data_IF_297863140511
#
_entry.id   IF_297863140511
#
_cell.length_a   1.000
_cell.length_b   1.000
_cell.length_c   1.000
_cell.angle_alpha   90.00
_cell.angle_beta   90.00
_cell.angle_gamma   90.00
#
_symmetry.space_group_name_H-M   'P 1'
#
loop_
_entity.id
_entity.type
_entity.pdbx_description
1 polymer ?
#
# COMPACT_ATOMS: atom_id res chain seq x y z
N UNK A 1 -29.84 -19.81 23.29
CA UNK A 1 -29.42 -18.05 22.76
C UNK A 1 -28.69 -18.79 21.51
N UNK A 2 -29.14 -18.09 19.92
CA UNK A 2 -28.54 -18.04 19.12
C UNK A 2 -27.49 -17.07 18.96
N UNK A 3 -26.34 -17.43 18.41
CA UNK A 3 -25.27 -16.68 17.74
C UNK A 3 -25.45 -15.14 17.72
N UNK A 4 -25.00 -14.49 18.81
CA UNK A 4 -25.47 -12.81 18.60
C UNK A 4 -24.34 -12.47 17.72
N UNK A 5 -24.58 -12.10 15.92
CA UNK A 5 -24.45 -11.36 15.52
C UNK A 5 -22.68 -10.18 16.15
N UNK A 6 -21.45 -10.03 15.69
CA UNK A 6 -20.80 -9.29 16.00
C UNK A 6 -20.22 -8.60 15.11
N UNK A 7 -19.92 -7.24 14.99
CA UNK A 7 -18.83 -6.98 14.01
C UNK A 7 -17.96 -6.03 14.49
N UNK A 8 -16.90 -6.39 14.00
CA UNK A 8 -15.49 -6.19 15.01
C UNK A 8 -15.14 -4.97 14.03
N UNK A 9 -14.89 -3.45 14.35
CA UNK A 9 -14.36 -2.84 14.01
C UNK A 9 -12.86 -2.15 14.20
N UNK A 10 -12.60 -2.00 12.76
CA UNK A 10 -10.75 -1.79 13.21
C UNK A 10 -10.14 -0.19 13.12
N UNK A 11 -9.73 0.18 13.66
CA UNK A 11 -9.38 1.75 13.22
C UNK A 11 -8.10 2.02 14.28
N UNK A 12 -8.06 3.18 13.17
CA UNK A 12 -6.19 4.06 14.09
C UNK A 12 -6.79 4.71 14.95
N UNK A 13 -6.31 5.16 16.05
CA UNK A 13 -6.43 6.34 16.88
C UNK A 13 -4.92 6.32 17.85
N UNK A 14 -5.15 7.97 18.58
CA UNK A 14 -4.66 8.06 19.37
C UNK A 14 -4.62 6.94 20.58
N UNK A 15 -4.03 6.87 21.84
CA UNK A 15 -4.35 6.28 23.05
C UNK A 15 -5.07 7.39 24.04
N UNK A 16 -6.01 7.15 24.62
CA UNK A 16 -6.70 7.39 25.58
C UNK A 16 -5.86 7.88 26.46
N UNK A 17 -5.27 8.77 26.62
CA UNK A 17 -4.23 9.11 28.48
C UNK A 17 -4.14 10.55 28.32
N UNK A 18 -3.89 11.29 29.03
CA UNK A 18 -4.12 12.86 29.67
C UNK A 18 -2.79 13.45 28.79
N UNK A 19 -1.53 12.65 28.37
CA UNK A 19 -0.45 13.06 28.10
C UNK A 19 0.20 12.75 26.49
N UNK A 20 -0.70 13.58 25.81
CA UNK A 20 -0.97 14.09 23.94
C UNK A 20 0.43 13.95 23.61
N UNK A 21 1.88 14.20 24.33
CA UNK A 21 3.41 14.58 23.70
C UNK A 21 3.77 13.74 23.69
N UNK A 22 3.22 12.46 23.50
CA UNK A 22 4.31 10.99 23.93
C UNK A 22 3.64 9.94 23.16
N UNK A 23 2.43 9.81 22.91
CA UNK A 23 1.68 8.77 22.04
C UNK A 23 1.65 8.87 21.02
N UNK A 24 1.99 7.78 19.89
CA UNK A 24 2.37 7.60 18.51
C UNK A 24 0.32 7.25 18.07
N UNK A 25 -0.06 7.29 16.77
CA UNK A 25 -1.40 6.57 16.66
C UNK A 25 -0.88 4.98 16.59
N UNK A 26 -1.77 4.17 16.56
CA UNK A 26 -1.79 2.67 16.66
C UNK A 26 -3.08 2.67 16.42
N UNK A 27 -3.00 0.85 16.04
CA UNK A 27 -4.55 0.35 15.73
C UNK A 27 -4.88 -0.23 16.63
N UNK A 28 -6.21 -0.17 16.68
CA UNK A 28 -7.20 -0.58 17.66
C UNK A 28 -8.35 -1.57 16.88
N UNK A 29 -8.51 -2.44 17.54
CA UNK A 29 -10.55 -2.89 17.09
C UNK A 29 -11.64 -2.53 18.44
N UNK A 30 -12.38 -2.19 18.14
CA UNK A 30 -13.84 -2.65 19.01
C UNK A 30 -14.73 -3.69 18.43
N UNK A 31 -15.36 -4.47 19.56
CA UNK A 31 -16.28 -5.51 18.99
C UNK A 31 -17.80 -4.34 19.41
N UNK A 32 -18.46 -4.61 18.28
CA UNK A 32 -20.27 -4.33 18.53
C UNK A 32 -20.79 -5.34 18.49
N UNK A 33 -21.73 -5.43 19.29
CA UNK A 33 -23.13 -6.70 18.91
C UNK A 33 -24.25 -5.78 19.40
N UNK A 34 -25.37 -6.62 18.47
CA UNK A 34 -26.88 -6.30 18.51
C UNK A 34 -27.37 -5.82 19.86
N UNK A 35 -26.72 -6.45 20.99
CA UNK A 35 -27.33 -6.31 21.87
C UNK A 35 -26.71 -4.81 22.88
N UNK A 36 -25.58 -3.99 22.23
CA UNK A 36 -25.05 -2.72 22.79
C UNK A 36 -26.55 -2.21 22.79
N UNK A 37 -26.54 -1.12 23.77
CA UNK A 37 -27.25 0.21 24.01
C UNK A 37 -26.74 1.53 23.40
N UNK A 38 -27.24 2.80 23.35
CA UNK A 38 -26.70 3.77 22.69
C UNK A 38 -25.83 4.50 23.61
N UNK A 39 -25.70 4.48 24.82
CA UNK A 39 -24.64 4.64 25.91
C UNK A 39 -23.85 4.03 26.41
N UNK A 40 -23.99 2.69 25.89
CA UNK A 40 -23.11 1.53 26.27
C UNK A 40 -21.49 2.24 25.64
N UNK A 41 -20.46 2.12 26.36
CA UNK A 41 -18.90 2.08 26.39
C UNK A 41 -17.99 1.30 25.58
N UNK A 42 -18.01 1.48 24.45
CA UNK A 42 -17.55 -0.46 23.52
C UNK A 42 -15.86 -0.29 24.07
N UNK A 43 -15.21 -1.38 24.43
CA UNK A 43 -14.05 -1.12 24.94
C UNK A 43 -13.16 -1.05 23.84
N UNK A 44 -12.11 -0.44 23.63
CA UNK A 44 -10.98 -0.28 22.82
C UNK A 44 -9.98 -1.64 22.94
N UNK A 45 -9.79 -2.27 22.50
CA UNK A 45 -8.24 -3.22 22.67
C UNK A 45 -7.24 -2.98 21.33
N UNK A 46 -5.71 -2.67 21.35
CA UNK A 46 -4.70 -2.18 20.64
C UNK A 46 -4.67 -3.30 20.17
N UNK A 47 -4.24 -3.43 19.11
CA UNK A 47 -3.91 -4.59 18.32
C UNK A 47 -2.43 -4.69 18.14
N UNK A 48 -1.85 -3.78 18.27
CA UNK A 48 -0.32 -3.63 18.17
C UNK A 48 0.81 -3.83 19.50
N UNK A 49 1.51 -4.02 19.29
CA UNK A 49 2.47 -4.25 20.66
C UNK A 49 2.91 -2.62 20.73
N UNK A 50 3.70 -2.48 22.08
CA UNK A 50 3.95 -0.88 22.28
C UNK A 50 5.79 -1.01 21.75
N UNK A 51 5.96 -2.42 21.16
CA UNK A 51 7.36 -2.42 20.51
C UNK A 51 7.62 -0.91 18.90
N UNK A 52 6.43 -0.95 18.59
CA UNK A 52 5.61 -0.25 17.74
C UNK A 52 5.25 1.51 18.44
N UNK A 53 5.72 1.55 19.46
CA UNK A 53 6.29 2.60 20.05
C UNK A 53 7.69 3.44 20.68
N UNK A 54 8.20 2.22 21.14
CA UNK A 54 9.25 2.43 21.81
C UNK A 54 10.66 2.61 20.66
N UNK A 55 11.09 3.74 20.85
CA UNK A 55 12.52 4.61 20.41
C UNK A 55 13.55 3.48 19.88
N UNK A 56 12.69 2.19 18.61
CA UNK A 56 13.60 2.07 17.38
C UNK A 56 13.32 2.98 16.41
N UNK A 57 13.29 4.34 16.58
CA UNK A 57 13.85 5.33 15.55
C UNK A 57 14.42 4.96 14.24
N UNK A 58 14.28 3.86 13.77
CA UNK A 58 15.14 3.96 12.46
C UNK A 58 14.07 5.43 11.94
N UNK A 59 14.90 6.34 11.39
CA UNK A 59 14.39 8.01 11.03
C UNK A 59 13.23 6.97 9.80
N UNK A 60 12.24 7.21 9.79
CA UNK A 60 11.14 7.33 8.61
C UNK A 60 11.78 7.93 6.89
N UNK A 61 12.09 7.24 6.29
CA UNK A 61 12.45 7.48 5.49
C UNK A 61 12.13 8.95 4.67
N UNK A 62 12.96 9.52 3.75
CA UNK A 62 12.78 10.32 2.69
C UNK A 62 11.38 9.91 2.12
N UNK A 63 10.94 9.38 1.63
CA UNK A 63 10.79 8.77 0.76
C UNK A 63 8.96 8.53 1.44
N UNK A 64 8.99 7.96 2.58
CA UNK A 64 7.81 7.71 3.24
C UNK A 64 6.99 9.16 3.82
N UNK A 65 8.27 9.51 4.74
CA UNK A 65 7.96 11.33 5.07
C UNK A 65 7.03 11.83 4.14
N UNK A 66 7.95 12.05 3.17
CA UNK A 66 6.96 12.92 1.89
C UNK A 66 5.61 12.19 1.22
N UNK A 67 5.53 11.27 1.33
CA UNK A 67 4.19 10.26 1.16
C UNK A 67 3.14 10.76 2.21
N UNK A 68 3.52 10.70 3.14
CA UNK A 68 2.68 11.18 4.29
C UNK A 68 2.48 12.31 4.29
N UNK A 69 2.78 13.28 4.31
CA UNK A 69 2.97 14.85 3.57
C UNK A 69 1.79 15.15 2.96
N UNK A 70 1.94 14.13 1.87
CA UNK A 70 0.96 14.49 0.77
C UNK A 70 -0.22 13.64 1.08
N UNK A 71 -0.40 12.54 1.46
CA UNK A 71 -1.43 12.22 1.93
C UNK A 71 -2.14 13.07 3.71
N UNK A 72 -1.44 13.75 3.61
CA UNK A 72 -1.79 14.32 5.14
C UNK A 72 -2.10 14.07 6.24
N UNK A 73 -0.78 12.50 6.27
CA UNK A 73 -1.24 11.80 7.76
C UNK A 73 -0.18 11.75 8.18
N UNK A 74 -0.55 11.44 9.50
CA UNK A 74 0.27 11.51 11.16
C UNK A 74 1.94 11.25 10.84
N UNK A 75 2.95 12.02 11.02
CA UNK A 75 4.26 11.46 10.97
C UNK A 75 5.16 10.71 11.36
N UNK A 76 4.33 10.51 12.42
CA UNK A 76 4.58 9.48 13.43
C UNK A 76 4.10 7.88 13.63
N UNK A 77 3.98 6.99 13.91
CA UNK A 77 3.00 5.57 14.51
C UNK A 77 2.80 5.10 13.23
N UNK A 78 1.87 4.82 13.42
CA UNK A 78 1.12 3.70 12.63
C UNK A 78 -0.41 4.95 11.89
N UNK A 79 0.12 4.73 10.07
CA UNK A 79 -0.42 5.93 9.51
C UNK A 79 -2.07 5.66 8.69
N UNK A 80 -1.67 4.49 8.28
CA UNK A 80 -2.46 3.44 7.42
C UNK A 80 -2.65 2.25 7.40
N UNK A 81 -3.28 1.46 7.32
CA UNK A 81 -3.46 0.09 7.34
C UNK A 81 -4.48 -0.69 6.07
N UNK A 82 -4.50 -1.56 5.69
CA UNK A 82 -5.15 -2.46 4.87
C UNK A 82 -5.29 -3.94 5.69
N UNK A 83 -7.32 -4.03 5.44
CA UNK A 83 -7.48 -5.08 5.88
C UNK A 83 -8.07 -6.41 4.45
N UNK A 84 -8.02 -7.47 4.86
CA UNK A 84 -9.05 -7.79 3.79
C UNK A 84 -10.19 -8.64 4.73
N UNK A 85 -11.46 -9.16 3.92
CA UNK A 85 -12.38 -9.78 4.83
C UNK A 85 -11.96 -10.53 5.50
N UNK A 86 -11.30 -11.72 5.37
CA UNK A 86 -11.35 -12.57 6.50
C UNK A 86 -10.72 -12.42 7.12
N UNK A 87 -9.32 -10.97 7.53
CA UNK A 87 -9.07 -10.64 8.93
C UNK A 87 -7.30 -10.46 8.64
N UNK A 88 -6.97 -10.66 6.98
CA UNK A 88 -5.61 -10.35 6.97
C UNK A 88 -5.72 -9.16 7.15
N UNK A 89 -4.26 -8.04 7.83
CA UNK A 89 -4.02 -6.91 8.09
C UNK A 89 -2.46 -6.55 7.77
N UNK A 90 -2.37 -5.62 6.90
CA UNK A 90 -1.11 -5.57 6.65
C UNK A 90 -1.07 -3.90 7.42
N UNK A 91 0.27 -3.02 7.65
CA UNK A 91 0.39 -1.92 8.50
C UNK A 91 1.83 -1.71 7.69
N UNK A 92 2.03 -0.38 7.79
CA UNK A 92 3.09 0.51 7.58
C UNK A 92 3.90 0.83 8.80
N UNK A 93 4.73 0.71 8.99
CA UNK A 93 5.39 1.31 10.29
C UNK A 93 7.19 1.29 9.86
N UNK A 94 7.61 2.73 10.39
CA UNK A 94 8.86 2.50 10.48
C UNK A 94 9.32 2.65 8.71
N UNK A 95 9.01 2.77 7.79
CA UNK A 95 9.63 2.43 6.39
C UNK A 95 9.64 0.56 6.05
N UNK A 96 8.88 0.29 6.89
CA UNK A 96 8.71 -1.56 6.94
C UNK A 96 7.36 -1.89 6.43
N UNK A 97 7.08 -2.87 6.04
CA UNK A 97 5.42 -4.00 6.26
C UNK A 97 5.20 -4.57 7.19
N UNK A 98 4.55 -4.80 7.96
CA UNK A 98 4.12 -5.77 9.02
C UNK A 98 2.53 -6.77 8.56
N UNK A 99 2.65 -7.70 8.49
CA UNK A 99 1.55 -8.64 8.07
C UNK A 99 1.63 -9.34 9.44
N UNK A 100 0.04 -9.63 9.93
CA UNK A 100 -0.53 -10.39 10.76
C UNK A 100 -2.10 -10.86 10.06
N UNK A 101 -2.79 -11.56 11.10
CA UNK A 101 -4.05 -12.24 11.21
C UNK A 101 -5.15 -12.35 12.24
N UNK A 102 -6.12 -11.58 12.24
CA UNK A 102 -7.09 -11.30 13.37
C UNK A 102 -8.30 -12.40 13.16
N UNK A 103 -8.01 -13.41 13.92
CA UNK A 103 -9.06 -14.25 14.21
C UNK A 103 -10.74 -14.19 13.92
N UNK A 104 -11.64 -13.65 13.04
CA UNK A 104 -12.94 -13.14 13.09
C UNK A 104 -13.62 -14.73 13.75
N UNK A 105 -13.00 -15.51 13.42
CA UNK A 105 -13.78 -16.96 13.90
C UNK A 105 -14.11 -16.99 15.74
N UNK A 106 -12.94 -16.47 16.32
CA UNK A 106 -13.01 -16.20 17.33
C UNK A 106 -13.80 -15.64 17.98
N UNK A 107 -14.64 -15.53 19.31
CA UNK A 107 -15.20 -14.78 20.02
C UNK A 107 -14.41 -14.39 21.16
N UNK A 108 -13.46 -13.97 21.43
CA UNK A 108 -12.42 -13.58 21.94
C UNK A 108 -11.85 -12.25 21.73
N UNK A 109 -11.71 -11.07 21.76
CA UNK A 109 -10.83 -10.02 21.36
C UNK A 109 -9.05 -10.89 21.73
N UNK A 110 -8.04 -9.94 20.36
CA UNK A 110 -6.91 -10.47 20.88
C UNK A 110 -6.06 -9.22 21.50
N UNK A 111 -5.39 -10.01 22.72
CA UNK A 111 -4.77 -8.84 23.49
C UNK A 111 -3.51 -7.78 22.81
N UNK A 112 -3.00 -8.76 21.49
CA UNK A 112 -2.19 -8.33 21.59
C UNK A 112 -1.65 -9.08 19.37
N UNK A 113 -1.81 -8.60 18.67
CA UNK A 113 -1.39 -9.38 17.46
C UNK A 113 0.51 -9.32 16.89
N UNK A 114 0.60 -10.98 16.55
CA UNK A 114 1.95 -10.77 16.27
C UNK A 114 2.10 -10.89 15.17
N UNK A 115 2.74 -9.86 14.69
CA UNK A 115 3.30 -9.44 13.18
C UNK A 115 4.56 -9.78 13.00
N UNK A 116 4.34 -10.40 11.77
CA UNK A 116 6.02 -10.53 10.72
C UNK A 116 5.99 -9.49 10.09
N UNK A 117 7.30 -9.58 9.99
CA UNK A 117 8.23 -8.58 8.90
C UNK A 117 8.55 -9.04 7.58
N UNK A 118 7.88 -7.93 7.14
CA UNK A 118 8.31 -8.52 5.73
C UNK A 118 9.66 -8.06 5.31
N UNK A 119 10.80 -8.87 4.75
CA UNK A 119 11.88 -8.81 4.22
C UNK A 119 12.35 -7.66 2.47
N UNK A 120 11.73 -6.77 2.84
CA UNK A 120 11.65 -5.50 1.87
C UNK A 120 11.74 -4.20 2.55
N UNK A 121 13.15 -3.67 1.76
CA UNK A 121 13.48 -2.41 1.97
C UNK A 121 12.76 -1.59 1.32
N UNK A 122 12.57 -0.12 2.56
CA UNK A 122 11.73 0.83 1.99
C UNK A 122 10.81 0.25 1.07
N UNK A 123 9.74 -0.15 1.45
CA UNK A 123 8.06 -0.61 0.89
C UNK A 123 7.02 0.46 1.32
N UNK A 124 6.61 1.03 0.04
CA UNK A 124 5.54 2.08 0.28
C UNK A 124 4.12 1.31 0.23
N UNK A 125 3.03 2.04 0.69
CA UNK A 125 1.38 1.71 0.42
C UNK A 125 1.38 0.21 -0.35
N UNK A 126 1.28 -0.97 0.74
CA UNK A 126 0.93 -2.13 0.20
C UNK A 126 -0.34 -2.01 0.11
N UNK A 127 -0.70 -2.90 -0.81
CA UNK A 127 -2.26 -3.52 -1.59
C UNK A 127 -2.13 -4.96 -1.33
N UNK A 128 -3.00 -5.23 -0.67
CA UNK A 128 -3.28 -7.16 -0.84
C UNK A 128 -4.15 -7.07 -1.83
N UNK A 129 -3.97 -8.79 -2.54
CA UNK A 129 -4.37 -9.30 -3.30
C UNK A 129 -6.23 -9.50 -3.08
N UNK A 130 -7.35 -8.47 -4.24
CA UNK A 130 -8.59 -8.83 -3.61
C UNK A 130 -9.09 -10.62 -3.90
N UNK A 131 -8.04 -11.20 -4.41
CA UNK A 131 -8.49 -12.60 -5.18
C UNK A 131 -7.61 -13.49 -4.42
N UNK A 132 -6.75 -12.93 -3.44
CA UNK A 132 -5.77 -13.91 -2.78
C UNK A 132 -5.14 -12.95 -1.87
N UNK A 133 -5.57 -12.96 -0.47
CA UNK A 133 -5.12 -12.26 0.86
C UNK A 133 -3.77 -12.92 1.05
N UNK A 134 -3.01 -13.84 0.65
CA UNK A 134 -1.53 -13.79 1.10
C UNK A 134 -0.80 -13.43 0.04
N UNK A 135 -1.32 -12.73 -0.71
CA UNK A 135 -0.16 -11.95 -1.83
C UNK A 135 -0.60 -10.61 -1.17
N UNK A 136 0.57 -9.42 -1.23
CA UNK A 136 0.28 -8.54 -1.24
C UNK A 136 1.13 -7.83 -2.24
N UNK A 137 0.95 -6.45 -3.19
CA UNK A 137 1.82 -5.55 -3.38
C UNK A 137 2.46 -4.61 -3.09
N UNK A 138 3.71 -4.16 -2.90
CA UNK A 138 3.66 -2.95 -2.65
C UNK A 138 5.11 -1.90 -3.88
N UNK A 139 4.77 -1.18 -3.54
CA UNK A 139 6.21 -0.83 -4.63
C UNK A 139 7.74 -0.47 -3.34
N UNK A 140 9.14 -0.83 -3.69
CA UNK A 140 9.97 -0.91 -2.86
C UNK A 140 10.82 -0.28 -4.08
N UNK A 141 11.87 0.40 -3.69
CA UNK A 141 12.85 1.12 -4.45
C UNK A 141 12.56 1.84 -5.77
N UNK A 142 10.89 1.78 -6.02
CA UNK A 142 10.84 2.83 -7.14
C UNK A 142 9.81 1.21 -7.93
N UNK A 143 9.96 0.06 -7.59
CA UNK A 143 9.88 -1.06 -8.15
C UNK A 143 8.96 -1.52 -7.87
N UNK A 144 7.91 -2.36 -8.95
CA UNK A 144 6.65 -2.82 -8.38
C UNK A 144 7.22 -4.27 -7.21
N UNK A 145 6.82 -4.83 -6.21
CA UNK A 145 7.28 -5.87 -5.55
C UNK A 145 5.87 -6.68 -4.90
N UNK A 146 6.10 -8.26 -5.39
CA UNK A 146 5.25 -8.94 -4.52
C UNK A 146 5.61 -9.97 -3.28
N UNK A 147 5.06 -9.83 -2.39
CA UNK A 147 5.23 -11.23 -1.11
C UNK A 147 4.23 -11.69 -1.06
N UNK A 148 4.64 -13.00 -0.99
CA UNK A 148 3.86 -14.03 -0.43
C UNK A 148 4.15 -14.22 1.20
N UNK A 149 2.80 -13.45 2.14
CA UNK A 149 2.74 -14.07 3.52
C UNK A 149 3.19 -15.35 3.90
N UNK A 150 2.75 -16.10 3.76
CA UNK A 150 2.73 -17.50 4.86
C UNK A 150 4.46 -17.84 4.54
N UNK A 151 4.98 -17.80 3.22
CA UNK A 151 5.95 -18.41 3.31
C UNK A 151 7.16 -16.88 3.05
N UNK A 152 6.59 -15.71 3.67
CA UNK A 152 7.61 -14.64 3.82
C UNK A 152 8.45 -14.45 2.34
N UNK A 153 7.90 -15.26 1.17
CA UNK A 153 9.30 -14.60 0.01
C UNK A 153 8.08 -13.53 -0.87
N UNK A 154 9.22 -12.46 -1.02
CA UNK A 154 9.56 -11.36 -2.35
C UNK A 154 9.93 -11.49 -3.21
N UNK A 155 9.47 -10.63 -4.24
CA UNK A 155 9.86 -11.03 -5.36
C UNK A 155 9.75 -9.30 -6.02
N UNK A 156 10.73 -8.84 -6.57
CA UNK A 156 10.55 -7.37 -7.28
C UNK A 156 9.68 -7.98 -8.55
N UNK A 157 8.97 -7.37 -9.39
CA UNK A 157 8.14 -7.93 -10.66
C UNK A 157 8.67 -7.23 -11.76
N UNK A 158 9.18 -6.03 -11.16
CA UNK A 158 9.77 -4.85 -12.13
C UNK A 158 11.36 -4.99 -12.34
N UNK A 159 11.80 -4.10 -13.33
CA UNK A 159 13.61 -4.14 -12.90
C UNK A 159 14.13 -2.70 -14.05
N UNK A 160 13.05 -1.71 -14.02
CA UNK A 160 12.99 -0.52 -15.03
C UNK A 160 13.37 0.62 -14.42
N UNK A 161 12.80 0.81 -12.69
CA UNK A 161 13.45 1.86 -12.26
C UNK A 161 14.77 2.07 -12.52
N UNK A 162 15.49 3.46 -12.25
CA UNK A 162 16.77 3.53 -12.20
C UNK A 162 16.83 4.66 -11.62
N UNK A 163 18.10 5.28 -11.18
CA UNK A 163 18.48 6.06 -10.37
C UNK A 163 18.43 7.90 -11.46
N UNK A 164 17.76 7.49 -12.38
CA UNK A 164 17.78 9.01 -13.90
C UNK A 164 15.90 8.99 -13.64
N UNK A 165 15.13 8.50 -12.89
CA UNK A 165 13.94 9.27 -12.54
C UNK A 165 12.70 8.16 -13.79
N UNK A 166 12.98 7.12 -13.69
CA UNK A 166 12.26 6.15 -13.98
C UNK A 166 11.31 5.84 -13.05
N UNK A 167 9.94 5.58 -12.49
CA UNK A 167 9.57 4.86 -11.39
C UNK A 167 8.05 3.81 -12.03
N UNK A 168 7.64 3.08 -11.12
CA UNK A 168 6.81 1.85 -11.28
C UNK A 168 5.85 1.52 -9.90
N UNK A 169 4.63 1.75 -10.49
CA UNK A 169 3.58 1.83 -9.66
C UNK A 169 3.59 2.99 -8.36
N UNK A 170 4.35 4.13 -8.85
CA UNK A 170 4.55 5.27 -7.86
C UNK A 170 4.43 6.46 -9.13
N UNK A 171 2.70 7.27 -8.73
CA UNK A 171 2.41 8.24 -9.50
C UNK A 171 3.68 9.23 -9.24
N UNK A 172 3.55 10.28 -10.06
CA UNK A 172 4.58 11.26 -9.80
C UNK A 172 3.65 12.65 -8.61
N UNK A 173 4.82 13.59 -8.72
CA UNK A 173 4.64 14.31 -7.43
C UNK A 173 3.12 15.01 -7.78
N UNK A 174 2.60 15.42 -8.89
CA UNK A 174 1.89 16.75 -9.62
C UNK A 174 0.34 15.55 -9.22
N UNK A 175 0.07 14.32 -9.40
CA UNK A 175 -0.26 13.17 -9.35
C UNK A 175 -0.89 13.15 -7.85
N UNK A 176 -0.03 13.07 -6.97
CA UNK A 176 -0.24 13.07 -5.68
C UNK A 176 -1.12 14.28 -4.96
N UNK A 177 -0.40 15.18 -5.11
CA UNK A 177 -0.36 16.70 -4.74
C UNK A 177 -1.71 17.49 -4.96
N UNK A 178 -1.91 17.33 -6.44
CA UNK A 178 -3.10 17.45 -7.23
C UNK A 178 -4.59 16.55 -7.15
N UNK A 179 -4.33 15.59 -7.58
CA UNK A 179 -5.04 14.59 -7.73
C UNK A 179 -5.28 13.97 -6.40
N UNK A 180 -4.71 13.68 -5.17
CA UNK A 180 -4.83 12.90 -4.60
C UNK A 180 -4.86 10.93 -4.73
N UNK A 181 -4.28 10.80 -6.05
CA UNK A 181 -3.75 9.51 -5.86
C UNK A 181 -2.30 9.35 -5.26
N UNK A 182 -2.11 8.39 -4.90
CA UNK A 182 -0.64 7.74 -3.77
C UNK A 182 -0.39 6.60 -4.48
N UNK A 183 -1.31 5.70 -5.13
CA UNK A 183 -0.67 4.32 -5.57
C UNK A 183 -1.20 4.44 -7.25
N UNK A 184 0.01 3.60 -7.92
CA UNK A 184 0.15 3.88 -9.12
C UNK A 184 0.04 2.40 -9.82
N UNK A 185 -0.71 1.48 -9.20
CA UNK A 185 -0.99 -0.15 -9.34
C UNK A 185 -1.92 -0.80 -8.90
N UNK A 186 -2.61 -1.59 -9.73
CA UNK A 186 -4.02 -2.10 -9.50
C UNK A 186 -4.57 -3.75 -9.47
N UNK A 187 -4.51 -5.18 -8.12
CA UNK A 187 -4.60 -5.63 -8.57
C UNK A 187 -5.94 -6.32 -9.11
N UNK A 188 -6.11 -7.10 -10.39
CA UNK A 188 -6.97 -7.58 -11.16
C UNK A 188 -7.93 -8.35 -9.38
N UNK A 189 -9.44 -7.57 -10.03
CA UNK A 189 -10.22 -7.76 -8.81
C UNK A 189 -11.37 -9.14 -8.68
N UNK A 190 -10.77 -10.07 -10.28
CA UNK A 190 -11.10 -11.31 -10.48
C UNK A 190 -10.28 -12.42 -10.43
N UNK A 191 -10.91 -13.50 -10.34
CA UNK A 191 -9.59 -14.49 -11.17
C UNK A 191 -9.41 -14.47 -12.29
N UNK A 192 -7.94 -14.35 -13.27
CA UNK A 192 -8.24 -14.94 -14.41
C UNK A 192 -9.10 -15.71 -14.99
N UNK A 193 -9.47 -15.95 -16.44
CA UNK A 193 -9.63 -16.84 -17.04
C UNK A 193 -8.56 -17.97 -17.48
N UNK A 194 -9.09 -19.50 -16.52
CA UNK A 194 -7.76 -20.43 -15.94
C UNK A 194 -6.78 -20.60 -17.84
N UNK A 195 -5.33 -20.70 -17.62
CA UNK A 195 -5.16 -20.91 -18.37
C UNK A 195 -5.17 -22.52 -18.32
N UNK A 196 -4.74 -23.08 -19.61
CA UNK A 196 -5.45 -24.87 -19.67
C UNK A 196 -4.69 -25.67 -18.47
N UNK A 197 -3.69 -25.15 -18.11
CA UNK A 197 -2.75 -26.05 -16.70
C UNK A 197 -2.92 -25.90 -15.19
N UNK A 198 -4.45 -25.73 -15.19
CA UNK A 198 -5.06 -25.36 -13.67
C UNK A 198 -4.47 -24.40 -12.45
N UNK A 199 -3.04 -23.91 -13.06
CA UNK A 199 -2.52 -23.04 -12.37
C UNK A 199 -3.05 -21.35 -12.20
N UNK A 200 -3.53 -21.07 -10.96
CA UNK A 200 -4.27 -19.94 -10.97
C UNK A 200 -2.93 -18.53 -11.39
N UNK A 201 -3.82 -17.67 -11.82
CA UNK A 201 -2.99 -16.45 -12.33
C UNK A 201 -3.59 -15.62 -12.05
N UNK A 202 -2.24 -14.37 -11.64
CA UNK A 202 -2.98 -12.96 -10.93
C UNK A 202 -2.06 -11.90 -12.06
N UNK A 203 -2.88 -10.95 -12.03
CA UNK A 203 -2.27 -9.91 -12.76
C UNK A 203 -2.54 -8.54 -11.92
N UNK A 204 -1.50 -8.02 -11.69
CA UNK A 204 -1.47 -6.04 -11.63
C UNK A 204 -1.27 -5.16 -12.96
N UNK A 205 -2.24 -4.32 -12.78
CA UNK A 205 -2.37 -3.08 -13.93
C UNK A 205 -1.25 -1.81 -12.80
N UNK A 206 -0.16 -1.68 -13.38
CA UNK A 206 0.80 -0.63 -13.21
C UNK A 206 1.24 0.72 -14.04
N UNK A 207 1.17 1.72 -13.48
CA UNK A 207 1.82 2.90 -14.33
C UNK A 207 3.21 2.78 -14.31
N UNK A 208 3.98 2.84 -15.66
CA UNK A 208 5.61 2.97 -15.61
C UNK A 208 5.19 4.85 -15.63
N UNK A 209 6.09 5.71 -14.70
CA UNK A 209 6.58 7.03 -15.23
C UNK A 209 7.84 7.50 -15.25
N UNK A 210 7.82 8.30 -16.58
CA UNK A 210 9.75 8.42 -17.08
C UNK A 210 9.31 10.46 -16.75
N UNK A 211 10.43 10.55 -15.80
CA UNK A 211 10.18 11.82 -15.59
C UNK A 211 11.75 12.10 -15.75
N UNK A 212 12.28 12.07 -16.52
CA UNK A 212 13.63 12.25 -16.97
C UNK A 212 14.04 13.51 -17.50
N UNK A 213 13.21 13.67 -18.15
CA UNK A 213 12.42 15.41 -18.88
C UNK A 213 12.15 16.31 -17.90
N UNK A 214 11.77 16.13 -16.70
CA UNK A 214 11.03 16.87 -16.02
C UNK A 214 12.29 17.43 -15.33
N UNK A 215 11.97 19.09 -15.09
CA UNK A 215 12.97 19.87 -14.46
C UNK A 215 13.40 18.99 -13.16
N UNK A 216 14.28 19.32 -12.82
CA UNK A 216 14.79 19.20 -11.08
C UNK A 216 15.25 20.48 -10.34
N UNK A 217 14.17 20.44 -9.16
CA UNK A 217 14.54 21.26 -8.16
C UNK A 217 15.71 20.72 -6.87
N UNK A 218 16.28 21.78 -6.56
CA UNK A 218 16.40 21.01 -4.78
C UNK A 218 15.89 21.85 -3.74
N UNK A 219 15.04 21.70 -3.08
CA UNK A 219 14.96 21.96 -1.79
C UNK A 219 15.94 21.89 -0.55
N UNK A 220 15.99 23.19 0.14
CA UNK A 220 16.59 23.03 1.76
C UNK A 220 16.16 22.53 3.09
N UNK A 221 15.72 21.68 3.62
CA UNK A 221 15.07 21.32 5.03
C UNK A 221 16.31 20.73 6.10
N UNK A 222 16.36 22.28 6.59
CA UNK A 222 17.83 22.11 7.64
C UNK A 222 19.22 22.13 7.30
N UNK A 223 19.79 21.27 6.70
CA UNK A 223 20.67 21.06 7.02
C UNK A 223 20.74 19.90 5.46
N UNK A 224 19.74 19.32 4.99
CA UNK A 224 19.39 18.04 3.98
C UNK A 224 19.27 18.83 2.38
N UNK A 225 19.92 18.29 1.57
CA UNK A 225 19.22 18.86 0.27
C UNK A 225 18.31 17.83 -0.60
N UNK A 226 17.15 18.12 -0.95
CA UNK A 226 16.27 17.36 -1.03
C UNK A 226 16.14 17.45 -2.73
N UNK A 227 15.79 16.70 -3.62
CA UNK A 227 16.36 16.57 -5.06
C UNK A 227 14.69 16.20 -5.42
N UNK A 228 13.71 16.84 -6.00
CA UNK A 228 13.06 16.93 -6.53
C UNK A 228 12.59 16.87 -8.07
N UNK A 229 11.67 15.82 -8.57
CA UNK A 229 11.11 16.16 -10.00
C UNK A 229 9.90 17.13 -10.13
N UNK A 230 9.92 18.48 -10.16
CA UNK A 230 9.07 19.47 -10.31
C UNK A 230 8.88 20.08 -11.43
N UNK A 231 7.39 19.23 -11.97
CA UNK A 231 6.70 20.24 -13.66
C UNK A 231 6.60 21.61 -13.27
N UNK A 232 7.17 22.79 -13.13
CA UNK A 232 6.60 23.96 -13.25
C UNK A 232 5.58 24.06 -14.27
N UNK A 233 4.80 25.11 -14.25
CA UNK A 233 3.49 25.62 -15.63
C UNK A 233 4.40 25.50 -16.45
N UNK A 234 3.15 25.22 -17.83
CA UNK A 234 4.14 25.76 -18.51
C UNK A 234 5.41 24.19 -19.55
N UNK A 235 6.22 23.77 -18.29
CA UNK A 235 7.08 22.77 -18.79
C UNK A 235 6.87 21.64 -19.14
N UNK A 236 7.71 20.14 -19.45
CA UNK A 236 7.69 19.16 -19.94
C UNK A 236 7.21 18.37 -19.25
N UNK A 237 5.89 17.88 -19.09
CA UNK A 237 5.38 17.00 -17.86
C UNK A 237 5.74 15.46 -18.35
N UNK A 238 6.14 14.05 -16.99
CA UNK A 238 6.68 13.34 -16.96
C UNK A 238 6.11 12.36 -18.39
N UNK A 239 6.56 11.33 -19.03
CA UNK A 239 5.60 10.58 -19.62
C UNK A 239 4.97 9.44 -18.92
N UNK A 240 4.04 9.24 -19.10
CA UNK A 240 3.15 7.89 -18.21
C UNK A 240 2.75 7.04 -19.41
N UNK A 241 3.34 5.60 -18.61
CA UNK A 241 2.47 4.66 -19.69
C UNK A 241 1.98 3.00 -18.82
N UNK A 242 1.46 2.60 -19.22
CA UNK A 242 0.49 2.12 -18.93
C UNK A 242 0.70 0.12 -19.34
N UNK A 243 1.44 -0.65 -17.93
CA UNK A 243 1.92 -1.74 -18.63
C UNK A 243 0.67 -3.05 -17.15
N UNK A 244 1.01 -4.20 -17.56
CA UNK A 244 0.41 -5.61 -16.77
C UNK A 244 1.27 -6.25 -16.61
N UNK A 245 1.65 -6.77 -15.52
CA UNK A 245 2.36 -7.97 -14.66
C UNK A 245 1.62 -9.44 -14.55
N UNK A 246 1.26 -10.25 -15.23
CA UNK A 246 0.70 -11.30 -15.02
C UNK A 246 1.79 -12.95 -14.02
N UNK A 247 1.31 -13.18 -12.90
CA UNK A 247 2.23 -14.00 -11.98
C UNK A 247 1.20 -15.16 -12.17
N UNK A 248 2.10 -16.37 -11.78
CA UNK A 248 1.58 -18.06 -10.67
C UNK A 248 1.96 -17.17 -9.17
N UNK A 249 1.10 -18.00 -8.38
CA UNK A 249 1.72 -18.47 -7.19
C UNK A 249 1.79 -20.60 -7.14
N UNK A 250 2.91 -20.60 -6.89
CA UNK A 250 2.37 -22.06 -6.11
C UNK A 250 3.19 -22.22 -4.67
N UNK A 251 4.30 -21.90 -4.14
CA UNK A 251 5.20 -21.54 -2.70
C UNK A 251 5.13 -20.36 -2.73
N UNK A 252 5.89 -20.08 -3.88
CA UNK A 252 6.32 -18.11 -3.96
C UNK A 252 5.72 -17.76 -5.75
N UNK A 253 6.06 -16.44 -5.57
CA UNK A 253 5.55 -15.87 -6.99
C UNK A 253 6.35 -16.77 -7.94
N UNK A 254 6.10 -16.63 -9.21
CA UNK A 254 6.85 -17.42 -10.41
C UNK A 254 6.40 -17.03 -11.89
N UNK A 255 6.65 -17.60 -12.38
CA UNK A 255 6.29 -17.09 -14.25
C UNK A 255 5.85 -15.89 -14.56
N UNK A 256 6.46 -14.76 -14.16
CA UNK A 256 6.25 -13.50 -14.44
C UNK A 256 6.18 -13.10 -15.55
N UNK A 257 5.05 -12.60 -16.13
CA UNK A 257 5.22 -12.24 -17.65
C UNK A 257 4.80 -10.61 -17.58
N UNK A 258 5.41 -9.74 -18.61
CA UNK A 258 4.95 -8.49 -18.76
C UNK A 258 4.54 -8.46 -19.81
N UNK A 259 3.17 -7.31 -19.56
CA UNK A 259 2.47 -7.00 -21.10
C UNK A 259 2.73 -5.62 -21.13
N UNK A 260 2.88 -5.00 -21.96
CA UNK A 260 2.91 -3.68 -22.47
C UNK A 260 1.62 -3.35 -23.46
N UNK A 261 1.16 -2.19 -23.65
CA UNK A 261 0.34 -1.76 -24.19
C UNK A 261 0.92 -1.39 -25.98
N UNK A 262 0.19 -1.99 -27.22
CA UNK A 262 0.94 -2.19 -28.98
C UNK A 262 1.89 -1.04 -29.02
N UNK A 263 1.25 0.36 -28.45
CA UNK A 263 1.38 1.68 -28.64
C UNK A 263 2.10 2.19 -27.45
N UNK A 264 2.07 3.36 -27.56
CA UNK A 264 2.76 4.35 -26.37
C UNK A 264 1.14 4.91 -25.81
N UNK A 265 0.64 5.05 -24.85
CA UNK A 265 -0.72 5.58 -24.48
C UNK A 265 -0.90 7.24 -25.27
N UNK A 266 -0.46 7.75 -25.46
CA UNK A 266 -0.85 9.10 -26.24
C UNK A 266 -0.78 8.77 -27.30
N UNK A 267 -0.54 7.80 -28.39
CA UNK A 267 -1.57 7.29 -29.74
C UNK A 267 -2.59 7.53 -29.34
N UNK A 268 -2.90 6.58 -28.35
CA UNK A 268 -4.47 6.15 -28.07
C UNK A 268 -5.25 7.32 -27.61
N UNK A 269 -4.78 7.97 -26.95
CA UNK A 269 -5.48 9.33 -26.51
C UNK A 269 -4.55 10.74 -26.41
N UNK A 270 -4.98 11.45 -27.64
CA UNK A 270 -3.99 12.79 -27.95
C UNK A 270 -4.51 13.92 -26.99
N UNK A 271 -3.05 14.58 -26.20
CA UNK A 271 -3.22 15.45 -25.44
C UNK A 271 -3.40 15.07 -23.85
N UNK A 272 -3.46 13.74 -23.98
CA UNK A 272 -3.35 12.39 -22.39
C UNK A 272 -1.94 13.68 -21.69
N UNK A 273 -2.03 14.01 -20.56
CA UNK A 273 -1.29 14.27 -19.65
C UNK A 273 -0.85 13.40 -18.37
N UNK A 274 -1.95 13.29 -17.71
CA UNK A 274 -2.43 12.37 -16.61
C UNK A 274 -3.34 11.88 -16.26
N UNK A 275 -2.79 10.61 -15.81
CA UNK A 275 -3.18 9.60 -15.26
C UNK A 275 -4.00 9.73 -14.01
N UNK A 276 -5.30 10.30 -13.54
CA UNK A 276 -6.11 10.65 -12.66
C UNK A 276 -6.21 9.46 -11.90
N UNK A 277 -6.87 8.42 -12.44
CA UNK A 277 -7.35 7.23 -12.00
C UNK A 277 -7.47 6.11 -13.07
N UNK A 278 -7.08 5.09 -12.36
CA UNK A 278 -7.34 4.11 -13.08
C UNK A 278 -7.39 2.93 -11.76
N UNK A 279 -7.71 1.33 -12.92
CA UNK A 279 -8.63 0.41 -11.88
C UNK A 279 -8.78 -0.54 -13.15
N UNK A 280 -9.62 -1.59 -12.41
CA UNK A 280 -10.32 -2.58 -13.19
C UNK A 280 -12.08 -2.66 -13.00
N UNK A 281 -12.55 -2.93 -14.00
CA UNK A 281 -14.04 -3.71 -13.93
C UNK A 281 -14.18 -4.75 -12.36
N UNK A 282 -15.37 -5.13 -11.99
CA UNK A 282 -15.55 -5.62 -10.76
C UNK A 282 -15.10 -7.17 -11.47
N UNK A 283 -15.60 -7.19 -12.46
CA UNK A 283 -15.21 -8.66 -13.43
C UNK A 283 -13.61 -9.23 -13.80
N UNK A 284 -13.10 -7.83 -13.76
CA UNK A 284 -11.74 -7.68 -14.41
C UNK A 284 -11.44 -8.03 -16.32
N UNK A 285 -12.55 -7.77 -16.75
CA UNK A 285 -12.82 -7.74 -18.06
C UNK A 285 -12.24 -6.26 -18.53
#
# INVERSE_FOLDING_TARGET
MGPQSRCRMYFISYPRSDDLTRFQPTLFCADISEGCRDDDEVPWFQLVSDEFRSERSSSVTLAESLLRERMRTSATGLADYEIDPTGRIVVTAFSRIFCTEDSLQSRRVPETLVFSEAPVSIPLQPVICPTNRDLIACVANSELTVGHVPSNTWVQLTHVANENGLSVGMPSYVVQEEFDRYIGYWWRPSQAESARDCTKQYEILYEVVDERKVQVVHLVDGIQLETHRYPRAGKSFGCVRLTMSQLALISRVTNIRQHALPRPLLNYIPGFEYLVRAGWTPDGK
#
